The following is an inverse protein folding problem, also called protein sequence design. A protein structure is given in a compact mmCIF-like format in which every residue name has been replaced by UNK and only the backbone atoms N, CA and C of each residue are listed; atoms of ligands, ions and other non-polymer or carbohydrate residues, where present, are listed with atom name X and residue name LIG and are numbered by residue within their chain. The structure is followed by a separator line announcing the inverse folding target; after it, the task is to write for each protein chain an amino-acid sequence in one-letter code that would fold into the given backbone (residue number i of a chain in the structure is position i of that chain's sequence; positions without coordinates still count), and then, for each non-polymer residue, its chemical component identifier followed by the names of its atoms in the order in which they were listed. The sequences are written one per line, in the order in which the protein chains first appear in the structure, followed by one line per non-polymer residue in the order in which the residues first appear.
data_IF_174061526577
#
_entry.id   IF_174061526577
#
_cell.length_a   1.000
_cell.length_b   1.000
_cell.length_c   1.000
_cell.angle_alpha   90.00
_cell.angle_beta   90.00
_cell.angle_gamma   90.00
#
_symmetry.space_group_name_H-M   'P 1'
#
loop_
_entity.id
_entity.type
_entity.pdbx_description
1 polymer ?
#
# COMPACT_ATOMS: atom_id res chain seq x y z
N UNK A 1 -3.12 -20.45 13.37
CA UNK A 1 -2.83 -19.26 13.76
C UNK A 1 -3.88 -18.21 12.78
N UNK A 2 -5.19 -18.71 12.11
CA UNK A 2 -5.76 -18.28 11.30
C UNK A 2 -7.13 -17.59 11.88
N UNK A 3 -6.85 -17.67 12.95
CA UNK A 3 -8.05 -17.31 14.40
C UNK A 3 -8.06 -15.99 14.54
N UNK A 4 -6.83 -15.39 14.89
CA UNK A 4 -6.50 -14.02 15.36
C UNK A 4 -6.71 -12.88 14.42
N UNK A 5 -6.19 -12.74 12.97
CA UNK A 5 -6.59 -11.86 12.39
C UNK A 5 -7.89 -11.60 12.16
N UNK A 6 -8.85 -13.13 12.10
CA UNK A 6 -9.96 -12.77 11.22
C UNK A 6 -10.97 -12.29 12.58
N UNK A 7 -10.54 -12.30 13.71
CA UNK A 7 -10.92 -11.35 15.08
C UNK A 7 -10.68 -10.42 15.41
N UNK A 8 -9.59 -9.98 14.69
CA UNK A 8 -8.67 -8.63 14.99
C UNK A 8 -9.76 -7.48 13.64
N UNK A 9 -9.96 -8.13 12.94
CA UNK A 9 -10.74 -7.91 11.26
C UNK A 9 -12.29 -7.27 11.89
N UNK A 10 -12.79 -8.74 12.48
CA UNK A 10 -14.07 -8.67 12.75
C UNK A 10 -14.28 -7.50 14.08
N UNK A 11 -13.48 -7.20 14.85
CA UNK A 11 -13.02 -6.15 15.90
C UNK A 11 -13.11 -4.46 15.47
N UNK A 12 -12.19 -4.67 14.71
CA UNK A 12 -12.02 -3.14 13.64
C UNK A 12 -13.37 -2.90 13.02
N UNK A 13 -13.71 -3.79 12.12
CA UNK A 13 -15.61 -3.66 11.95
C UNK A 13 -16.61 -3.13 12.85
N UNK A 14 -16.60 -4.11 14.14
CA UNK A 14 -17.53 -3.77 14.90
C UNK A 14 -16.63 -2.18 15.36
N UNK A 15 -16.10 -1.61 15.82
CA UNK A 15 -15.59 -0.67 16.31
C UNK A 15 -16.03 0.85 14.96
N UNK A 16 -15.74 0.01 13.78
CA UNK A 16 -15.61 1.52 12.55
C UNK A 16 -17.64 1.31 12.43
N UNK A 17 -18.21 0.60 11.95
CA UNK A 17 -19.99 0.15 11.83
C UNK A 17 -20.38 0.46 13.12
N UNK A 18 -20.52 -0.09 14.52
CA UNK A 18 -21.09 0.56 15.50
C UNK A 18 -21.29 2.16 15.44
N UNK A 19 -20.28 2.91 15.26
CA UNK A 19 -20.11 4.36 15.73
C UNK A 19 -21.12 4.83 14.45
N UNK A 20 -20.90 4.29 13.12
CA UNK A 20 -21.58 4.86 12.20
C UNK A 20 -22.94 4.49 12.12
N UNK A 21 -23.63 3.26 12.77
CA UNK A 21 -25.15 2.97 12.86
C UNK A 21 -25.01 4.11 13.93
N UNK A 22 -24.88 4.19 15.07
CA UNK A 22 -25.38 5.37 15.93
C UNK A 22 -25.41 6.26 15.60
N UNK A 23 -24.89 6.93 14.99
CA UNK A 23 -24.42 8.60 14.34
C UNK A 23 -25.71 8.58 13.34
N UNK A 24 -25.82 7.06 12.51
CA UNK A 24 -26.16 7.29 11.33
C UNK A 24 -28.13 7.56 12.20
N UNK A 25 -28.34 6.81 13.24
CA UNK A 25 -29.44 6.40 13.86
C UNK A 25 -29.78 7.82 14.34
N UNK A 26 -28.67 8.59 14.76
CA UNK A 26 -28.93 9.90 15.48
C UNK A 26 -29.20 11.14 14.77
N UNK A 27 -28.91 11.20 13.20
CA UNK A 27 -29.02 11.98 12.47
C UNK A 27 -30.66 11.68 11.09
N UNK A 28 -30.60 10.46 11.25
CA UNK A 28 -31.81 9.82 10.49
C UNK A 28 -33.29 10.44 10.92
N UNK A 29 -34.16 11.50 10.62
CA UNK A 29 -34.88 11.33 9.96
C UNK A 29 -35.66 10.77 8.62
N UNK A 30 -34.81 10.74 7.75
CA UNK A 30 -34.17 10.13 6.46
C UNK A 30 -33.83 9.03 5.95
N UNK A 31 -34.38 7.80 6.26
CA UNK A 31 -33.39 6.75 6.05
C UNK A 31 -32.43 6.45 5.07
N UNK A 32 -32.49 6.90 3.55
CA UNK A 32 -32.02 6.58 2.50
C UNK A 32 -30.16 7.19 2.37
N UNK A 33 -30.29 8.52 2.82
CA UNK A 33 -28.32 8.53 3.21
C UNK A 33 -27.72 8.23 4.15
N UNK A 34 -28.68 7.42 5.11
CA UNK A 34 -26.85 6.59 5.90
C UNK A 34 -27.12 5.19 5.06
N UNK A 35 -27.58 4.58 3.99
CA UNK A 35 -27.80 3.47 3.49
C UNK A 35 -26.76 3.70 2.26
N UNK A 36 -26.75 5.06 1.60
CA UNK A 36 -25.58 5.40 0.45
C UNK A 36 -24.48 5.50 0.75
N UNK A 37 -24.38 6.81 1.99
CA UNK A 37 -22.86 6.63 2.74
C UNK A 37 -22.39 5.08 3.05
N UNK A 38 -23.14 4.64 3.80
CA UNK A 38 -22.15 3.18 4.17
C UNK A 38 -21.88 2.44 2.98
N UNK A 39 -22.83 2.19 2.25
CA UNK A 39 -22.90 1.45 0.37
C UNK A 39 -21.61 1.87 0.36
N UNK A 40 -21.15 3.45 -0.23
CA UNK A 40 -20.10 3.91 -1.13
C UNK A 40 -18.53 3.56 -0.04
N UNK A 41 -18.78 3.73 1.35
CA UNK A 41 -17.47 3.43 2.14
C UNK A 41 -17.16 1.84 1.75
N UNK A 42 -18.38 1.19 2.21
CA UNK A 42 -17.99 -0.60 1.63
C UNK A 42 -17.66 -1.08 0.58
N UNK A 43 -18.48 0.15 -0.73
CA UNK A 43 -17.85 -0.33 -1.88
C UNK A 43 -16.08 0.35 -2.44
N UNK A 44 -15.92 1.57 -1.68
CA UNK A 44 -14.31 1.72 -1.85
C UNK A 44 -13.42 1.09 -1.04
N UNK A 45 -13.57 0.22 0.15
CA UNK A 45 -12.64 -0.62 0.80
C UNK A 45 -12.75 -1.74 0.02
N UNK A 46 -13.42 -2.42 -0.85
CA UNK A 46 -13.83 -3.83 -1.38
C UNK A 46 -13.14 -3.62 -2.78
N UNK A 47 -13.34 -2.07 -3.02
CA UNK A 47 -12.37 -1.81 -4.40
C UNK A 47 -11.16 -1.74 -4.10
N UNK A 48 -10.60 -1.36 -3.01
CA UNK A 48 -9.34 -1.09 -3.22
C UNK A 48 -8.60 -2.58 -2.62
N UNK A 49 -9.09 -3.47 -1.93
CA UNK A 49 -8.73 -4.59 -1.45
C UNK A 49 -8.57 -5.42 -2.77
N UNK A 50 -9.63 -5.14 -3.55
CA UNK A 50 -9.18 -6.56 -5.03
C UNK A 50 -8.14 -5.85 -5.50
N UNK A 51 -7.68 -4.53 -5.78
CA UNK A 51 -6.76 -3.68 -6.52
C UNK A 51 -5.39 -5.05 -6.05
N UNK A 52 -5.65 -4.95 -4.21
CA UNK A 52 -4.09 -5.49 -3.93
C UNK A 52 -3.55 -6.66 -3.98
N UNK A 53 -4.47 -7.73 -4.43
CA UNK A 53 -4.62 -8.95 -4.99
C UNK A 53 -3.67 -8.84 -6.13
N UNK A 54 -4.45 -8.62 -7.35
CA UNK A 54 -4.39 -7.84 -8.29
C UNK A 54 -2.92 -7.64 -8.99
N UNK A 55 -2.82 -6.70 -8.18
CA UNK A 55 -1.16 -6.15 -7.88
C UNK A 55 -0.17 -7.21 -7.78
N UNK A 56 0.09 -7.90 -7.12
CA UNK A 56 0.85 -9.09 -7.19
C UNK A 56 1.43 -9.57 -8.54
N UNK A 57 -0.30 -10.17 -8.48
CA UNK A 57 -0.30 -10.72 -10.24
C UNK A 57 0.21 -10.13 -11.27
N UNK A 58 -0.13 -8.75 -11.23
CA UNK A 58 0.65 -7.74 -12.28
C UNK A 58 2.10 -7.70 -12.12
N UNK A 59 2.75 -8.33 -11.14
CA UNK A 59 4.25 -7.32 -11.07
C UNK A 59 4.97 -8.68 -10.65
N UNK A 60 4.26 -9.91 -10.99
CA UNK A 60 4.88 -10.94 -11.16
C UNK A 60 6.08 -11.08 -12.19
N UNK A 61 7.54 -11.53 -11.62
CA UNK A 61 8.60 -11.33 -12.75
C UNK A 61 8.98 -10.55 -13.10
N UNK A 62 8.52 -9.13 -12.57
CA UNK A 62 8.80 -8.06 -12.80
C UNK A 62 10.50 -7.23 -11.86
N UNK A 63 10.88 -6.05 -12.98
CA UNK A 63 11.90 -5.45 -12.11
C UNK A 63 11.65 -4.19 -12.57
N UNK A 64 11.30 -3.51 -10.89
CA UNK A 64 10.80 -1.97 -11.17
C UNK A 64 12.05 -1.31 -10.56
N UNK A 65 12.19 -0.67 -11.10
CA UNK A 65 13.30 0.62 -10.48
C UNK A 65 12.49 2.32 -10.32
N UNK A 66 12.92 2.24 -9.33
CA UNK A 66 12.26 3.91 -8.85
C UNK A 66 13.66 4.84 -8.48
N UNK A 67 13.61 6.11 -9.25
CA UNK A 67 14.92 6.89 -9.13
C UNK A 67 13.96 8.09 -8.84
N UNK A 68 14.66 8.54 -7.52
CA UNK A 68 14.40 10.24 -7.35
C UNK A 68 14.86 10.41 -6.08
N UNK A 69 14.34 11.46 -5.28
CA UNK A 69 14.91 11.85 -4.04
C UNK A 69 14.31 11.60 -3.02
N UNK A 70 14.08 12.32 -1.87
CA UNK A 70 13.03 11.37 -0.70
C UNK A 70 11.89 11.54 -0.79
N UNK A 71 11.01 11.88 -1.36
CA UNK A 71 9.45 11.55 -1.75
C UNK A 71 9.70 10.79 -3.04
N UNK A 72 9.93 10.12 -3.83
CA UNK A 72 10.26 8.93 -4.35
C UNK A 72 10.14 7.71 -3.63
N UNK A 73 10.73 7.51 -2.33
CA UNK A 73 10.68 6.58 -1.52
C UNK A 73 9.57 6.51 -0.88
N UNK A 74 8.16 7.67 -1.16
CA UNK A 74 7.00 6.97 -0.56
C UNK A 74 6.23 6.15 -1.69
N UNK A 75 6.39 6.35 -2.81
CA UNK A 75 6.08 5.71 -3.75
C UNK A 75 6.47 4.07 -3.86
N UNK A 76 7.81 3.79 -3.90
CA UNK A 76 8.21 2.56 -3.34
C UNK A 76 7.96 1.78 -1.99
N UNK A 77 7.83 2.78 -0.97
CA UNK A 77 7.04 1.94 0.02
C UNK A 77 5.46 1.63 -0.06
N UNK A 78 4.81 2.48 -0.70
CA UNK A 78 3.63 2.25 -1.04
C UNK A 78 3.37 0.83 -2.53
N UNK A 79 4.34 0.93 -3.00
CA UNK A 79 4.24 -0.40 -3.82
C UNK A 79 4.59 -1.60 -2.91
N UNK A 80 5.34 -1.02 -2.37
CA UNK A 80 5.83 -2.73 -0.93
C UNK A 80 4.54 -2.73 -0.37
N UNK A 81 4.45 -1.81 0.50
CA UNK A 81 2.84 -1.72 1.19
C UNK A 81 1.51 -2.82 0.26
N UNK A 82 1.72 -2.76 -1.24
CA UNK A 82 0.82 -3.03 -1.98
C UNK A 82 0.97 -4.69 -2.07
N UNK A 83 2.02 -5.58 -2.49
CA UNK A 83 2.91 -6.11 -2.46
C UNK A 83 3.24 -7.50 -1.43
N UNK A 84 3.73 -6.86 -0.08
CA UNK A 84 4.41 -7.36 1.16
C UNK A 84 3.22 -7.08 1.99
N UNK A 85 2.72 -8.25 3.20
CA UNK A 85 2.51 -8.53 4.11
C UNK A 85 3.06 -7.69 5.20
N UNK A 86 1.72 -6.99 6.08
CA UNK A 86 2.17 -6.14 7.00
C UNK A 86 2.97 -6.27 8.09
N UNK A 87 3.57 -7.46 8.47
CA UNK A 87 5.25 -7.69 9.04
C UNK A 87 6.38 -7.30 8.98
N UNK A 88 6.50 -7.89 7.67
CA UNK A 88 7.68 -6.75 7.05
C UNK A 88 7.91 -5.38 6.32
N UNK A 89 6.59 -4.80 6.44
CA UNK A 89 7.15 -3.19 6.09
C UNK A 89 7.68 -2.73 6.98
N UNK A 90 7.65 -2.86 8.61
CA UNK A 90 8.76 -2.33 9.79
C UNK A 90 9.71 -2.09 8.93
N UNK A 91 10.23 -3.30 8.99
CA UNK A 91 11.77 -3.61 8.12
C UNK A 91 12.18 -2.59 7.08
N UNK A 92 11.09 -3.11 6.25
CA UNK A 92 11.42 -2.11 4.92
C UNK A 92 11.64 -0.78 5.03
N UNK A 93 10.63 -0.19 5.80
CA UNK A 93 10.63 1.40 6.13
C UNK A 93 11.77 1.72 6.94
N UNK A 94 11.84 1.39 7.87
CA UNK A 94 13.95 1.30 8.42
C UNK A 94 14.93 1.49 7.60
N UNK A 95 15.02 0.33 6.75
CA UNK A 95 15.98 0.43 5.40
C UNK A 95 16.03 1.41 4.21
N UNK A 96 14.69 1.34 3.62
CA UNK A 96 14.61 2.40 2.70
C UNK A 96 14.44 4.20 2.83
N UNK A 97 14.04 4.03 4.51
CA UNK A 97 14.32 5.62 4.50
C UNK A 97 15.94 5.99 5.11
N UNK A 98 16.88 5.23 5.46
CA UNK A 98 18.41 5.51 5.59
C UNK A 98 18.48 6.65 4.35
N UNK A 99 19.40 8.05 5.13
CA UNK A 99 19.64 9.00 4.36
C UNK A 99 20.35 8.98 3.28
N UNK A 100 20.19 9.04 2.14
CA UNK A 100 20.13 9.20 0.88
C UNK A 100 21.62 8.11 0.35
N UNK A 101 20.41 7.53 0.40
CA UNK A 101 20.74 5.29 0.27
C UNK A 101 20.36 4.91 -0.36
N UNK A 102 20.94 4.09 -1.55
CA UNK A 102 20.09 3.52 -2.36
C UNK A 102 19.25 2.56 -1.90
N UNK A 103 18.02 1.29 -2.31
CA UNK A 103 17.60 0.43 -1.60
C UNK A 103 17.20 -0.85 -2.38
N UNK A 104 17.51 -1.95 -2.41
CA UNK A 104 17.42 -2.80 -3.12
C UNK A 104 16.42 -4.28 -2.34
N UNK A 105 15.54 -4.67 -3.16
CA UNK A 105 14.72 -5.67 -2.34
C UNK A 105 14.49 -6.46 -3.41
N UNK A 106 14.56 -7.87 -3.36
CA UNK A 106 14.05 -9.13 -3.97
C UNK A 106 12.95 -10.06 -3.16
N UNK A 107 11.52 -9.71 -3.67
CA UNK A 107 10.73 -10.58 -3.34
C UNK A 107 10.30 -12.15 -4.05
N UNK A 108 10.92 -13.39 -3.24
CA UNK A 108 11.49 -14.31 -4.36
C UNK A 108 9.48 -14.91 -4.26
N UNK A 109 9.02 -14.37 -3.41
CA UNK A 109 7.69 -15.16 -3.96
C UNK A 109 6.71 -14.92 -4.99
N UNK A 110 7.20 -13.91 -5.08
CA UNK A 110 6.07 -12.92 -6.71
C UNK A 110 7.42 -12.65 -8.12
N UNK A 111 8.65 -12.99 -7.60
CA UNK A 111 10.00 -12.90 -8.42
C UNK A 111 10.36 -11.71 -8.53
N UNK A 112 9.59 -10.60 -7.99
CA UNK A 112 10.20 -9.44 -8.33
C UNK A 112 11.12 -8.53 -7.74
N UNK A 113 11.58 -7.90 -8.37
CA UNK A 113 12.91 -7.23 -7.99
C UNK A 113 12.40 -5.74 -8.01
N UNK A 114 13.08 -4.64 -6.46
CA UNK A 114 12.52 -3.62 -6.54
C UNK A 114 13.88 -2.64 -5.98
N UNK A 115 14.46 -1.88 -7.24
CA UNK A 115 15.19 -1.15 -6.80
C UNK A 115 15.20 0.06 -6.50
N UNK A 116 15.47 0.94 -5.20
CA UNK A 116 15.25 2.46 -4.87
C UNK A 116 16.41 2.89 -5.31
N UNK A 117 16.37 3.59 -6.06
CA UNK A 117 18.65 4.81 -6.32
C UNK A 117 18.38 5.73 -6.39
N UNK A 118 19.16 7.20 -5.35
CA UNK A 118 18.64 7.78 -4.83
C UNK A 118 19.27 8.78 -5.60
N UNK A 119 18.87 9.68 -6.66
CA UNK A 119 19.01 10.39 -7.77
C UNK A 119 17.94 11.61 -7.43
N UNK A 120 18.81 12.85 -6.40
CA UNK A 120 17.65 14.04 -6.59
C UNK A 120 17.91 15.28 -7.60
N UNK A 121 18.93 15.06 -8.55
CA UNK A 121 19.00 15.79 -9.44
C UNK A 121 18.95 15.00 -11.00
N UNK A 122 18.68 15.69 -11.82
CA UNK A 122 18.03 15.44 -13.63
C UNK A 122 19.18 14.64 -13.93
N UNK A 123 20.57 14.93 -13.21
CA UNK A 123 21.85 14.74 -14.06
C UNK A 123 21.95 13.07 -13.62
N UNK A 124 21.77 12.76 -12.78
CA UNK A 124 22.31 11.54 -12.06
C UNK A 124 20.81 10.63 -13.00
N UNK A 125 19.65 11.17 -13.46
CA UNK A 125 19.03 10.37 -13.89
C UNK A 125 19.27 10.22 -15.05
N UNK A 126 20.16 10.91 -15.89
CA UNK A 126 20.53 10.97 -17.23
C UNK A 126 21.59 10.41 -17.43
N UNK A 127 22.18 10.18 -16.50
CA UNK A 127 23.57 9.29 -16.40
C UNK A 127 23.54 7.85 -15.90
N UNK A 128 21.74 7.22 -15.44
CA UNK A 128 21.28 6.49 -14.96
C UNK A 128 20.91 5.89 -15.81
N UNK A 129 20.36 6.57 -17.11
CA UNK A 129 19.36 6.32 -18.10
C UNK A 129 20.77 5.70 -19.26
N UNK A 130 21.94 6.01 -19.32
CA UNK A 130 23.02 5.58 -19.95
C UNK A 130 23.57 4.43 -19.69
N UNK A 131 23.52 4.47 -18.21
CA UNK A 131 24.15 2.65 -18.15
C UNK A 131 22.90 1.34 -18.11
N UNK A 132 21.92 1.87 -18.24
CA UNK A 132 20.88 0.98 -18.84
C UNK A 132 20.37 0.30 -20.48
N UNK A 133 21.38 1.27 -21.01
CA UNK A 133 21.87 0.86 -22.29
C UNK A 133 22.71 0.03 -23.04
#
# INVERSE_FOLDING_TARGET
MLGATQYDILAACVVLFVPIGMAGWHLSRNKMLFFSGALFITLAVASISLLLSDASDLLNGSWVVIVGDSQARFVALSLLNLVLHSDDLESVKADLFKRHSDYQMVIPEIGMKLDFIWAPYVTNLTDLMMEFK
#
